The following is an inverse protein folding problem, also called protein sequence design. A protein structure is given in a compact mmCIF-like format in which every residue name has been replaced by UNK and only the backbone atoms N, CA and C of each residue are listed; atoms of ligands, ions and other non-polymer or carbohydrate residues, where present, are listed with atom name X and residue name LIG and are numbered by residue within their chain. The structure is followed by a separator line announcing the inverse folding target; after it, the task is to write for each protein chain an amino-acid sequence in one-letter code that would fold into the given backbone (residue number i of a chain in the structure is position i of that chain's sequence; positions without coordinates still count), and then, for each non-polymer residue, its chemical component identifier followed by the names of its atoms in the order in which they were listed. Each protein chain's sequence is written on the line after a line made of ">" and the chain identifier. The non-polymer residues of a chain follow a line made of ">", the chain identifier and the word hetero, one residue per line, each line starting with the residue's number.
data_IF_304968248964
#
_entry.id   IF_304968248964
#
_cell.length_a   1.000
_cell.length_b   1.000
_cell.length_c   1.000
_cell.angle_alpha   90.00
_cell.angle_beta   90.00
_cell.angle_gamma   90.00
#
_symmetry.space_group_name_H-M   'P 1'
#
loop_
_entity.id
_entity.type
_entity.pdbx_description
1 polymer ?
#
# COMPACT_ATOMS: atom_id res chain seq x y z
N UNK A 1 -12.97 -1.79 90.37
CA UNK A 1 -11.71 -1.15 90.03
C UNK A 1 -12.16 -1.69 87.98
N UNK A 2 -13.25 -2.09 87.45
CA UNK A 2 -13.35 -2.26 85.68
C UNK A 2 -13.65 -1.11 85.03
N UNK A 3 -13.80 -0.16 85.24
CA UNK A 3 -13.81 1.47 84.42
C UNK A 3 -12.35 1.72 84.07
N UNK A 4 -11.82 1.63 84.52
CA UNK A 4 -10.56 2.32 84.07
C UNK A 4 -9.93 2.47 83.19
N UNK A 5 -9.19 0.56 82.93
CA UNK A 5 -8.91 -0.10 82.27
C UNK A 5 -9.60 0.23 80.79
N UNK A 6 -10.62 0.24 80.49
CA UNK A 6 -11.50 0.31 79.24
C UNK A 6 -11.41 2.18 79.06
N UNK A 7 -11.21 3.01 79.66
CA UNK A 7 -10.61 4.44 79.35
C UNK A 7 -9.56 4.45 78.54
N UNK A 8 -8.31 3.79 79.33
CA UNK A 8 -7.17 3.53 79.21
C UNK A 8 -7.05 3.00 77.69
N UNK A 9 -7.58 1.65 77.05
CA UNK A 9 -7.53 1.63 75.66
C UNK A 9 -8.44 2.33 74.68
N UNK A 10 -9.20 2.38 74.90
CA UNK A 10 -9.50 3.68 73.89
C UNK A 10 -8.88 4.75 73.65
N UNK A 11 -7.92 5.87 74.98
CA UNK A 11 -6.89 6.67 74.10
C UNK A 11 -5.92 5.98 73.85
N UNK A 12 -5.29 4.83 73.52
CA UNK A 12 -4.35 4.49 72.81
C UNK A 12 -4.65 4.17 71.82
N UNK A 13 -5.99 3.63 71.54
CA UNK A 13 -6.53 3.53 69.81
C UNK A 13 -6.82 4.71 69.11
N UNK A 14 -7.33 6.22 69.76
CA UNK A 14 -7.28 7.47 69.15
C UNK A 14 -5.91 7.67 69.01
N UNK A 15 -4.99 7.56 69.66
CA UNK A 15 -3.83 8.22 69.80
C UNK A 15 -2.56 7.26 68.41
N UNK A 16 -2.74 6.05 67.92
CA UNK A 16 -2.46 5.37 67.06
C UNK A 16 -3.12 6.00 65.55
N UNK A 17 -4.77 6.38 65.40
CA UNK A 17 -4.44 6.42 63.85
C UNK A 17 -4.49 8.29 63.81
N UNK A 18 -4.09 8.81 64.56
CA UNK A 18 -2.86 10.45 64.07
C UNK A 18 -1.96 10.10 63.54
N UNK A 19 -1.22 8.48 63.17
CA UNK A 19 -0.21 9.28 62.32
C UNK A 19 -0.61 8.79 60.53
N UNK A 20 -1.59 9.24 60.51
CA UNK A 20 -2.04 8.98 59.19
C UNK A 20 -0.51 9.89 58.32
N UNK A 21 0.22 9.17 57.91
CA UNK A 21 1.74 9.94 57.09
C UNK A 21 1.01 10.82 56.21
N UNK A 22 1.90 11.81 56.92
CA UNK A 22 1.96 13.03 56.16
C UNK A 22 2.90 13.12 55.53
N UNK A 23 2.89 12.38 54.81
CA UNK A 23 3.78 12.33 53.37
C UNK A 23 4.03 13.61 52.46
N UNK A 24 4.65 14.48 53.25
CA UNK A 24 4.72 15.51 52.15
C UNK A 24 4.43 15.71 50.88
N UNK A 25 3.44 16.16 50.73
CA UNK A 25 2.49 16.73 49.01
C UNK A 25 3.76 17.40 48.10
N UNK A 26 4.82 16.44 48.25
CA UNK A 26 6.12 17.37 47.64
C UNK A 26 6.32 16.76 46.21
N UNK A 27 6.71 17.68 45.16
CA UNK A 27 6.93 17.28 43.45
C UNK A 27 8.46 17.20 43.46
N UNK A 28 9.27 17.04 44.18
CA UNK A 28 10.45 16.96 43.89
C UNK A 28 10.96 15.76 42.85
N UNK A 29 10.42 14.57 43.02
CA UNK A 29 9.95 13.03 42.30
C UNK A 29 9.85 13.91 40.93
N UNK A 30 8.84 14.80 40.67
CA UNK A 30 8.03 14.63 38.97
C UNK A 30 9.38 15.72 38.99
N UNK A 31 9.83 16.63 39.59
CA UNK A 31 10.83 17.68 38.99
C UNK A 31 11.98 17.01 38.63
N UNK A 32 12.34 16.16 39.22
CA UNK A 32 13.48 15.50 38.88
C UNK A 32 13.46 14.67 37.68
N UNK A 33 12.23 13.98 37.10
CA UNK A 33 11.65 13.34 36.12
C UNK A 33 11.57 14.01 34.68
N UNK A 34 10.84 15.51 35.15
CA UNK A 34 11.02 16.52 34.35
C UNK A 34 12.37 16.41 33.49
N UNK A 35 12.77 16.60 34.45
CA UNK A 35 14.53 17.18 34.09
C UNK A 35 15.14 15.88 33.40
N UNK A 36 15.12 14.76 33.67
CA UNK A 36 15.50 13.56 33.30
C UNK A 36 15.48 13.21 31.37
N UNK A 37 14.11 13.71 31.28
CA UNK A 37 12.73 13.46 29.80
C UNK A 37 13.25 14.95 29.22
N UNK A 38 14.22 15.97 29.41
CA UNK A 38 15.08 16.94 29.42
C UNK A 38 13.44 18.30 29.11
N UNK A 39 13.01 17.95 29.96
CA UNK A 39 11.84 18.93 30.24
C UNK A 39 12.77 20.34 31.07
N UNK A 40 12.46 21.63 30.50
CA UNK A 40 12.81 22.68 31.45
C UNK A 40 11.70 23.43 31.57
N UNK A 41 10.94 23.47 32.44
CA UNK A 41 9.88 24.16 32.77
C UNK A 41 10.08 25.70 34.02
N UNK A 42 9.38 27.03 33.45
CA UNK A 42 10.26 27.81 34.53
C UNK A 42 9.30 27.30 35.86
N UNK A 43 8.22 26.76 35.87
CA UNK A 43 7.64 26.70 36.98
C UNK A 43 7.00 25.48 37.03
N UNK A 44 7.80 24.72 38.33
CA UNK A 44 7.38 23.25 38.49
C UNK A 44 6.79 23.53 39.94
N UNK A 45 5.73 23.37 40.84
CA UNK A 45 5.43 23.32 41.63
C UNK A 45 6.33 22.58 43.03
N UNK A 46 6.19 23.45 43.71
CA UNK A 46 7.49 22.54 44.50
C UNK A 46 6.10 21.35 45.87
N UNK A 47 4.94 21.55 45.74
CA UNK A 47 4.28 21.22 46.16
C UNK A 47 2.77 20.41 45.36
N UNK A 48 2.16 19.94 45.83
CA UNK A 48 0.72 19.29 45.40
C UNK A 48 -0.14 20.36 45.51
N UNK A 49 -0.64 20.75 44.00
CA UNK A 49 -1.67 22.22 43.76
C UNK A 49 -2.71 21.26 43.10
N UNK A 50 -4.17 21.68 43.86
CA UNK A 50 -5.39 21.81 43.11
C UNK A 50 -5.55 21.63 41.17
N UNK A 51 -5.70 20.54 41.05
CA UNK A 51 -5.88 20.32 39.49
C UNK A 51 -7.25 20.22 38.93
N UNK A 52 -7.63 21.52 39.14
CA UNK A 52 -8.78 21.91 38.34
C UNK A 52 -8.65 22.62 36.80
N UNK A 53 -7.27 23.39 36.89
CA UNK A 53 -6.81 23.23 35.57
C UNK A 53 -6.54 22.07 34.33
N UNK A 54 -7.07 20.75 35.00
CA UNK A 54 -6.47 19.93 34.05
C UNK A 54 -7.37 19.45 33.15
N UNK A 55 -6.81 19.24 32.35
CA UNK A 55 -7.78 18.83 31.05
C UNK A 55 -7.98 17.18 31.12
N UNK A 56 -6.58 16.56 30.53
CA UNK A 56 -6.35 15.21 30.78
C UNK A 56 -6.11 14.52 31.91
N UNK A 57 -5.38 14.83 32.36
CA UNK A 57 -5.06 14.05 33.60
C UNK A 57 -6.26 14.43 35.01
N UNK A 58 -7.29 13.43 35.74
CA UNK A 58 -8.16 13.55 36.84
C UNK A 58 -7.77 14.80 37.68
N UNK A 59 -8.67 15.72 37.58
CA UNK A 59 -8.92 16.64 38.46
C UNK A 59 -8.68 16.16 40.28
N UNK A 60 -7.82 16.44 40.61
CA UNK A 60 -7.08 16.63 42.31
C UNK A 60 -6.11 16.77 42.53
N UNK A 61 -5.42 16.68 43.67
CA UNK A 61 -4.44 16.95 43.57
C UNK A 61 -3.05 16.41 42.77
N UNK A 62 -2.48 17.58 42.18
CA UNK A 62 -1.49 17.44 41.20
C UNK A 62 0.15 18.41 41.12
N UNK A 63 0.82 17.57 40.68
CA UNK A 63 2.57 18.90 40.72
C UNK A 63 2.42 18.84 39.18
N UNK A 64 1.26 19.28 38.37
CA UNK A 64 1.32 19.38 36.59
C UNK A 64 0.27 20.54 36.75
N UNK A 65 1.51 21.67 35.77
CA UNK A 65 0.78 22.92 35.69
C UNK A 65 -0.36 22.55 34.30
N UNK A 66 -1.11 23.68 33.96
CA UNK A 66 -1.86 23.36 32.55
C UNK A 66 -0.66 23.31 31.50
N UNK A 67 0.39 24.39 31.47
CA UNK A 67 1.45 23.97 30.53
C UNK A 67 2.44 22.71 30.65
N UNK A 68 2.66 21.94 32.10
CA UNK A 68 3.59 21.05 32.03
C UNK A 68 2.48 19.91 30.99
N UNK A 69 1.20 19.77 31.37
CA UNK A 69 0.35 18.97 30.73
C UNK A 69 0.07 19.06 29.56
N UNK A 70 0.15 19.75 29.23
CA UNK A 70 -0.13 20.17 27.75
C UNK A 70 0.98 20.20 26.65
N UNK A 71 2.26 20.22 27.29
CA UNK A 71 3.65 19.90 26.86
C UNK A 71 3.83 18.37 26.69
N UNK A 72 3.71 17.99 28.34
CA UNK A 72 3.45 16.18 27.69
C UNK A 72 2.64 15.81 27.04
N UNK A 73 1.14 16.10 26.90
CA UNK A 73 0.28 15.50 25.78
C UNK A 73 1.01 15.67 24.27
N UNK A 74 1.37 16.53 24.37
CA UNK A 74 2.38 17.12 22.88
C UNK A 74 3.50 15.85 22.00
N UNK A 75 4.25 16.04 23.60
CA UNK A 75 5.87 14.88 23.44
C UNK A 75 5.04 13.85 23.32
N UNK A 76 3.87 13.26 24.33
CA UNK A 76 3.55 11.81 24.62
C UNK A 76 2.61 11.45 22.89
N UNK A 77 1.74 12.05 22.49
CA UNK A 77 1.65 12.31 20.79
C UNK A 77 2.47 11.84 20.04
N UNK A 78 3.77 12.85 20.18
CA UNK A 78 5.22 12.82 19.00
C UNK A 78 5.56 11.56 19.03
N UNK A 79 5.85 10.98 20.31
CA UNK A 79 6.65 9.48 20.70
C UNK A 79 5.63 8.31 20.20
N UNK A 80 4.73 8.77 20.61
CA UNK A 80 3.27 7.35 19.75
C UNK A 80 3.43 8.11 18.39
N UNK A 81 3.50 8.77 17.52
CA UNK A 81 3.29 8.93 16.11
C UNK A 81 4.73 8.21 15.73
N UNK A 82 5.78 8.68 15.89
CA UNK A 82 7.58 8.46 16.03
C UNK A 82 7.47 6.58 15.97
N UNK A 83 6.71 6.14 17.22
CA UNK A 83 6.97 4.84 16.96
C UNK A 83 6.15 3.93 16.33
N UNK A 84 4.94 4.14 15.93
CA UNK A 84 3.60 3.76 14.88
C UNK A 84 4.85 3.95 13.72
N UNK A 85 5.26 5.35 13.56
CA UNK A 85 5.81 4.96 12.48
C UNK A 85 7.01 4.39 12.19
N UNK A 86 8.30 3.85 13.26
CA UNK A 86 8.88 3.01 13.58
C UNK A 86 8.40 1.60 13.26
N UNK A 87 7.22 1.19 13.83
CA UNK A 87 7.04 0.26 13.43
C UNK A 87 6.21 -0.43 12.35
N UNK A 88 5.57 0.40 11.95
CA UNK A 88 4.99 0.65 10.38
C UNK A 88 6.61 0.38 9.19
N UNK A 89 7.18 1.31 9.41
CA UNK A 89 8.41 1.39 8.66
C UNK A 89 8.90 -0.31 7.63
N UNK A 90 8.88 -1.27 8.57
CA UNK A 90 9.69 -1.92 7.70
C UNK A 90 8.32 -2.94 6.71
N UNK A 91 7.35 -2.75 7.22
CA UNK A 91 6.09 -3.09 6.73
C UNK A 91 5.84 -2.21 5.46
N UNK A 92 5.92 -1.28 5.27
CA UNK A 92 5.75 -0.46 4.36
C UNK A 92 6.94 -0.68 3.22
N UNK A 93 8.00 -0.49 3.76
CA UNK A 93 9.17 -0.69 2.89
C UNK A 93 9.22 -2.26 2.09
N UNK A 94 8.67 -2.54 3.06
CA UNK A 94 8.77 -4.40 2.32
C UNK A 94 7.42 -4.45 1.08
N UNK A 95 6.49 -3.92 1.55
CA UNK A 95 5.18 -3.40 0.29
C UNK A 95 5.94 -2.85 -0.99
N UNK A 96 6.43 -1.37 -1.07
CA UNK A 96 6.85 -0.76 -1.79
C UNK A 96 8.04 -1.59 -2.54
N UNK A 97 9.15 -1.33 -1.62
CA UNK A 97 10.29 -2.74 -2.25
C UNK A 97 9.79 -4.19 -3.50
N UNK A 98 8.58 -4.39 -2.57
CA UNK A 98 7.62 -5.86 -3.30
C UNK A 98 7.19 -5.69 -4.66
N UNK A 99 6.65 -4.10 -4.64
CA UNK A 99 5.49 -3.51 -5.73
C UNK A 99 6.87 -3.04 -6.69
N UNK A 100 7.95 -2.61 -6.51
CA UNK A 100 8.74 -2.00 -7.55
C UNK A 100 9.66 -3.28 -8.40
N UNK A 101 9.53 -3.76 -7.46
CA UNK A 101 10.17 -5.21 -7.83
C UNK A 101 9.32 -6.06 -8.93
N UNK A 102 8.31 -6.56 -8.17
CA UNK A 102 7.15 -7.32 -8.98
C UNK A 102 7.06 -6.15 -10.63
N UNK A 103 6.43 -5.07 -10.52
CA UNK A 103 6.72 -3.70 -11.71
C UNK A 103 7.34 -4.24 -12.40
N UNK A 104 9.04 -3.13 -12.48
CA UNK A 104 9.75 -3.97 -13.02
C UNK A 104 10.20 -5.28 -13.41
N UNK A 105 9.70 -6.46 -13.10
CA UNK A 105 9.83 -7.98 -13.10
C UNK A 105 8.86 -7.97 -14.94
N UNK A 106 7.92 -7.72 -14.32
CA UNK A 106 6.56 -7.46 -15.34
C UNK A 106 6.60 -6.86 -16.66
N UNK A 107 6.96 -6.05 -16.38
CA UNK A 107 7.51 -4.93 -17.69
C UNK A 107 8.73 -5.40 -18.13
N UNK A 108 9.61 -5.45 -17.72
CA UNK A 108 11.05 -6.19 -18.65
C UNK A 108 10.29 -7.50 -19.28
N UNK A 109 9.69 -8.31 -18.43
CA UNK A 109 9.09 -9.97 -19.31
C UNK A 109 8.34 -9.05 -20.24
N UNK A 110 7.16 -8.58 -20.95
CA UNK A 110 6.98 -7.93 -21.63
C UNK A 110 8.04 -7.34 -22.93
N UNK A 111 9.26 -6.82 -22.17
CA UNK A 111 9.63 -6.17 -23.66
C UNK A 111 10.68 -6.96 -23.93
N UNK A 112 11.60 -8.01 -23.19
CA UNK A 112 12.29 -9.15 -23.63
C UNK A 112 11.40 -10.38 -24.15
N UNK A 113 9.76 -10.12 -23.92
CA UNK A 113 9.23 -11.13 -25.18
C UNK A 113 9.00 -10.45 -26.31
N UNK A 114 8.79 -8.94 -26.65
CA UNK A 114 8.66 -8.56 -27.61
C UNK A 114 10.04 -8.43 -28.36
N UNK A 115 11.24 -7.99 -27.97
CA UNK A 115 12.13 -8.38 -28.68
C UNK A 115 12.25 -9.75 -29.03
N UNK A 116 12.03 -10.60 -27.91
CA UNK A 116 12.11 -12.28 -28.80
C UNK A 116 11.68 -12.69 -30.01
N UNK A 117 10.49 -11.89 -29.81
CA UNK A 117 9.73 -12.29 -30.95
C UNK A 117 9.85 -11.42 -32.34
N UNK A 118 10.23 -10.24 -32.29
CA UNK A 118 10.56 -9.28 -33.55
C UNK A 118 12.03 -10.10 -34.24
N UNK A 119 13.05 -10.07 -32.50
CA UNK A 119 14.44 -11.31 -33.51
C UNK A 119 13.87 -12.18 -34.34
N UNK A 120 13.26 -13.81 -33.33
CA UNK A 120 12.53 -14.48 -34.17
C UNK A 120 12.19 -13.82 -35.79
N UNK A 121 11.01 -13.60 -35.97
CA UNK A 121 10.08 -13.24 -36.88
C UNK A 121 11.29 -12.33 -38.11
N UNK A 122 11.68 -11.46 -37.77
CA UNK A 122 12.98 -11.16 -38.74
C UNK A 122 13.57 -11.97 -39.39
N UNK A 123 14.05 -13.02 -38.53
CA UNK A 123 14.95 -14.05 -39.01
C UNK A 123 14.39 -15.00 -40.17
N UNK A 124 13.48 -15.39 -38.92
CA UNK A 124 12.30 -16.48 -40.10
C UNK A 124 11.26 -15.92 -41.19
N UNK A 125 10.90 -14.78 -41.28
CA UNK A 125 10.01 -14.08 -42.41
C UNK A 125 10.61 -13.41 -43.08
N UNK A 126 11.79 -12.67 -42.79
CA UNK A 126 12.08 -11.30 -43.26
C UNK A 126 11.57 -10.34 -43.43
N UNK A 127 11.12 -9.81 -44.76
CA UNK A 127 10.74 -8.40 -45.43
C UNK A 127 9.30 -8.21 -45.29
N UNK A 128 8.85 -9.49 -45.46
CA UNK A 128 7.13 -9.61 -45.52
C UNK A 128 6.51 -8.87 -43.92
N UNK A 129 7.38 -10.09 -42.46
CA UNK A 129 6.90 -9.49 -41.51
C UNK A 129 7.71 -8.00 -41.63
N UNK A 130 8.98 -7.40 -41.74
CA UNK A 130 9.27 -6.22 -41.31
C UNK A 130 8.55 -5.02 -41.94
N UNK A 131 7.70 -4.76 -42.88
CA UNK A 131 6.45 -4.67 -43.49
C UNK A 131 5.19 -4.35 -42.91
N UNK A 132 5.11 -5.38 -41.89
CA UNK A 132 3.78 -5.37 -41.31
C UNK A 132 3.97 -5.43 -39.56
N UNK A 133 5.47 -5.05 -39.18
CA UNK A 133 5.65 -5.61 -38.16
C UNK A 133 4.79 -4.38 -37.02
N UNK A 134 4.33 -3.65 -37.29
CA UNK A 134 3.33 -2.75 -36.98
C UNK A 134 2.22 -3.33 -35.92
N UNK A 135 2.17 -4.37 -37.32
CA UNK A 135 0.72 -4.91 -36.12
C UNK A 135 1.42 -5.50 -34.36
N UNK A 136 2.51 -5.98 -34.90
CA UNK A 136 2.60 -6.79 -33.35
C UNK A 136 3.48 -5.86 -32.77
N UNK A 137 4.05 -4.57 -32.75
CA UNK A 137 3.92 -3.70 -31.51
C UNK A 137 3.05 -3.15 -31.51
N UNK A 138 2.01 -2.63 -32.27
CA UNK A 138 0.59 -2.29 -31.31
C UNK A 138 0.23 -2.65 -30.60
N UNK A 139 -0.21 -4.81 -30.65
CA UNK A 139 -0.18 -5.47 -29.77
C UNK A 139 0.47 -5.29 -28.48
N UNK A 140 2.12 -5.14 -28.51
CA UNK A 140 2.81 -4.92 -27.10
C UNK A 140 2.62 -4.02 -26.44
N UNK A 141 2.49 -2.64 -27.22
CA UNK A 141 1.94 -0.97 -26.39
C UNK A 141 0.95 -1.38 -25.69
N UNK A 142 -0.48 -1.82 -26.61
CA UNK A 142 -1.45 -1.97 -26.03
C UNK A 142 -1.34 -3.33 -24.61
N UNK A 143 -0.94 -3.78 -24.55
CA UNK A 143 -0.50 -5.25 -23.39
C UNK A 143 0.00 -3.85 -22.30
N UNK A 144 1.24 -3.56 -22.56
CA UNK A 144 1.75 -2.33 -21.90
C UNK A 144 0.83 -1.38 -21.14
N UNK A 145 0.11 -0.74 -21.46
CA UNK A 145 -0.81 -0.05 -21.69
C UNK A 145 -2.50 -0.42 -20.94
N UNK A 146 -2.33 -1.39 -20.98
CA UNK A 146 -3.27 -2.23 -19.87
C UNK A 146 -2.80 -2.42 -19.03
N UNK A 147 -1.87 -2.68 -18.22
CA UNK A 147 -1.07 -3.15 -17.68
C UNK A 147 -0.78 -2.06 -16.61
N UNK A 148 -0.55 -0.92 -17.08
CA UNK A 148 0.02 0.53 -16.32
C UNK A 148 -0.96 1.13 -16.13
N UNK A 149 -2.39 0.59 -16.48
CA UNK A 149 -3.68 1.32 -15.83
C UNK A 149 -4.57 1.92 -16.69
N UNK A 150 -4.28 1.89 -18.29
CA UNK A 150 -5.14 2.40 -19.61
C UNK A 150 -6.59 1.95 -19.21
N UNK A 151 -7.39 2.36 -19.31
CA UNK A 151 -8.78 1.72 -19.94
C UNK A 151 -8.86 0.82 -20.80
N UNK A 152 -8.51 -0.26 -21.33
CA UNK A 152 -7.98 -0.58 -22.26
C UNK A 152 -9.16 -2.14 -21.70
N UNK A 153 -9.79 -2.64 -22.86
CA UNK A 153 -10.20 -3.84 -22.77
C UNK A 153 -9.60 -4.99 -23.52
N UNK A 154 -8.89 -5.83 -23.20
CA UNK A 154 -7.99 -6.67 -22.98
C UNK A 154 -8.85 -7.70 -24.33
N UNK A 155 -9.75 -8.36 -23.93
CA UNK A 155 -10.14 -8.81 -25.09
C UNK A 155 -10.71 -8.31 -26.34
N UNK A 156 -11.11 -7.42 -26.22
CA UNK A 156 -11.09 -7.07 -27.57
C UNK A 156 -9.90 -6.41 -28.54
N UNK A 157 -9.19 -5.35 -27.90
CA UNK A 157 -7.76 -5.64 -27.70
C UNK A 157 -7.28 -7.13 -28.77
N UNK A 158 -7.57 -7.62 -28.16
CA UNK A 158 -6.79 -9.08 -28.80
C UNK A 158 -7.65 -10.02 -29.77
N UNK A 159 -8.80 -9.67 -30.29
CA UNK A 159 -9.90 -9.81 -31.43
C UNK A 159 -9.16 -8.74 -32.11
N UNK A 160 -9.12 -7.41 -32.03
CA UNK A 160 -8.76 -7.04 -33.00
C UNK A 160 -7.77 -7.17 -33.83
N UNK A 161 -6.23 -6.98 -33.10
CA UNK A 161 -5.12 -7.74 -33.51
C UNK A 161 -5.11 -9.30 -34.41
N UNK A 162 -5.84 -10.48 -33.94
CA UNK A 162 -6.31 -11.12 -34.75
C UNK A 162 -7.06 -11.04 -35.76
N UNK A 163 -8.01 -10.14 -35.89
CA UNK A 163 -8.92 -9.59 -37.26
C UNK A 163 -7.18 -8.81 -37.99
N UNK A 164 -6.83 -8.03 -37.61
CA UNK A 164 -5.91 -7.36 -38.56
C UNK A 164 -4.97 -7.80 -39.14
N UNK A 165 -4.80 -8.98 -38.01
CA UNK A 165 -3.78 -10.00 -38.69
C UNK A 165 -3.99 -10.74 -39.26
N UNK A 166 -5.13 -11.28 -40.11
CA UNK A 166 -5.79 -11.92 -40.48
C UNK A 166 -5.58 -11.37 -41.80
N UNK A 167 -6.39 -9.84 -42.11
CA UNK A 167 -6.27 -9.48 -43.10
C UNK A 167 -4.78 -8.81 -44.03
N UNK A 168 -3.57 -8.86 -43.18
CA UNK A 168 -2.68 -8.73 -43.44
C UNK A 168 -1.95 -10.25 -44.07
N UNK A 169 -2.70 -11.14 -43.53
CA UNK A 169 -1.76 -12.25 -43.51
C UNK A 169 -2.54 -12.66 -45.11
N UNK A 170 -3.74 -12.45 -45.38
CA UNK A 170 -4.95 -12.89 -46.41
C UNK A 170 -4.29 -12.64 -47.76
N UNK A 171 -4.01 -10.93 -47.36
CA UNK A 171 -3.42 -10.27 -48.74
C UNK A 171 -1.95 -10.15 -49.06
N UNK A 172 -1.21 -10.81 -48.09
CA UNK A 172 -0.03 -11.24 -48.50
C UNK A 172 0.53 -12.74 -48.99
N UNK A 173 -0.59 -13.79 -48.69
CA UNK A 173 -0.72 -14.84 -49.29
C UNK A 173 -1.58 -14.88 -50.53
N UNK A 174 -2.32 -13.66 -51.37
CA UNK A 174 -3.20 -14.16 -51.91
C UNK A 174 -2.33 -12.36 -53.14
N UNK A 175 -1.35 -12.48 -52.99
CA UNK A 175 -0.80 -11.28 -53.81
C UNK A 175 -1.28 -11.02 -55.10
N UNK A 176 -1.51 -12.23 -55.99
CA UNK A 176 -2.30 -12.28 -57.20
C UNK A 176 -3.17 -11.38 -57.44
N UNK A 177 -4.31 -11.05 -56.76
CA UNK A 177 -5.39 -11.06 -56.64
C UNK A 177 -5.62 -9.81 -56.25
N UNK A 178 -6.58 -8.72 -56.76
CA UNK A 178 -6.93 -7.74 -55.96
C UNK A 178 -7.92 -7.70 -55.11
N UNK A 179 -7.44 -8.16 -54.10
CA UNK A 179 -8.63 -8.55 -52.82
C UNK A 179 -8.96 -6.77 -52.40
N UNK A 180 -10.28 -6.60 -52.14
CA UNK A 180 -11.00 -5.21 -51.94
C UNK A 180 -11.91 -5.16 -50.67
N UNK A 181 -12.11 -4.20 -50.05
CA UNK A 181 -12.38 -4.25 -48.52
C UNK A 181 -13.72 -4.96 -48.14
N UNK A 182 -14.94 -4.87 -49.14
CA UNK A 182 -15.61 -5.82 -48.93
C UNK A 182 -15.21 -6.82 -48.95
N UNK A 183 -14.23 -7.60 -49.27
CA UNK A 183 -13.96 -8.99 -49.71
C UNK A 183 -13.72 -8.99 -48.21
N UNK A 184 -12.72 -8.51 -47.63
CA UNK A 184 -12.08 -8.53 -46.61
C UNK A 184 -12.94 -8.80 -45.32
N UNK A 185 -13.63 -7.75 -45.05
CA UNK A 185 -15.35 -7.77 -44.28
C UNK A 185 -15.72 -9.22 -44.58
N UNK A 186 -16.06 -9.28 -45.81
CA UNK A 186 -16.85 -11.12 -46.02
C UNK A 186 -15.93 -11.80 -44.99
N UNK A 187 -14.73 -11.73 -44.89
CA UNK A 187 -13.63 -12.65 -44.63
C UNK A 187 -13.48 -12.81 -42.87
N UNK A 188 -13.21 -11.56 -42.70
CA UNK A 188 -13.70 -11.44 -41.06
C UNK A 188 -15.04 -11.95 -40.60
N UNK A 189 -16.24 -12.13 -41.48
CA UNK A 189 -17.18 -12.83 -40.85
C UNK A 189 -17.36 -14.24 -40.79
N UNK A 190 -16.43 -15.11 -41.54
CA UNK A 190 -16.25 -16.39 -41.13
C UNK A 190 -15.32 -16.77 -40.72
N UNK A 191 -14.35 -15.85 -40.09
CA UNK A 191 -12.93 -16.34 -39.40
C UNK A 191 -13.32 -17.45 -38.42
N UNK A 192 -14.43 -17.35 -37.43
CA UNK A 192 -15.10 -18.53 -36.46
C UNK A 192 -15.14 -19.81 -36.67
N UNK A 193 -15.62 -19.66 -38.37
CA UNK A 193 -15.63 -20.66 -38.62
C UNK A 193 -14.53 -21.89 -39.58
N UNK A 194 -13.72 -20.49 -40.34
CA UNK A 194 -12.94 -21.34 -41.11
C UNK A 194 -11.64 -21.52 -40.12
N UNK A 195 -11.29 -20.77 -38.56
CA UNK A 195 -9.83 -20.95 -37.89
C UNK A 195 -9.13 -20.87 -38.40
N UNK A 196 -8.70 -19.87 -38.85
CA UNK A 196 -7.37 -19.68 -39.93
C UNK A 196 -6.19 -20.01 -39.37
N UNK A 197 -5.88 -19.48 -38.05
CA UNK A 197 -5.44 -19.61 -36.90
C UNK A 197 -5.49 -20.88 -35.78
N UNK A 198 -6.34 -21.85 -36.29
CA UNK A 198 -6.84 -22.49 -35.33
C UNK A 198 -7.73 -22.27 -34.16
N UNK A 199 -7.07 -22.99 -32.95
CA UNK A 199 -7.64 -22.80 -31.34
C UNK A 199 -6.46 -21.76 -30.78
N UNK A 200 -5.38 -21.08 -31.72
CA UNK A 200 -4.51 -20.33 -31.11
C UNK A 200 -5.25 -18.56 -30.17
N UNK A 201 -5.79 -18.34 -31.02
CA UNK A 201 -6.19 -16.87 -30.66
C UNK A 201 -7.70 -17.31 -29.83
N UNK A 202 -8.16 -18.03 -29.38
CA UNK A 202 -9.00 -18.32 -28.10
C UNK A 202 -8.08 -19.10 -26.73
N UNK A 203 -7.17 -19.62 -27.50
CA UNK A 203 -6.09 -19.92 -26.18
C UNK A 203 -5.50 -18.85 -25.48
N UNK A 204 -4.68 -18.29 -26.84
CA UNK A 204 -3.64 -17.02 -26.19
C UNK A 204 -5.09 -16.00 -25.41
N UNK A 205 -5.90 -15.63 -25.89
CA UNK A 205 -6.85 -15.02 -25.55
C UNK A 205 -7.06 -15.05 -23.93
N UNK A 206 -7.09 -16.52 -23.66
CA UNK A 206 -7.36 -17.05 -22.61
C UNK A 206 -6.64 -17.09 -21.62
N UNK A 207 -5.36 -17.08 -21.81
CA UNK A 207 -4.33 -16.85 -20.97
C UNK A 207 -3.48 -15.68 -20.66
N UNK A 208 -3.53 -15.17 -21.54
CA UNK A 208 -3.36 -13.50 -21.95
C UNK A 208 -3.83 -12.95 -20.35
N UNK A 209 -5.46 -13.11 -20.93
CA UNK A 209 -6.62 -12.07 -19.86
C UNK A 209 -6.20 -12.79 -18.35
N UNK A 210 -6.23 -13.94 -17.96
CA UNK A 210 -5.94 -14.60 -17.34
C UNK A 210 -4.55 -13.46 -16.40
N UNK A 211 -3.48 -14.15 -17.17
CA UNK A 211 -2.19 -13.45 -16.34
C UNK A 211 -1.70 -11.49 -16.10
N UNK A 212 -2.54 -11.05 -17.41
CA UNK A 212 -2.68 -9.63 -17.15
C UNK A 212 -3.16 -9.22 -15.86
N UNK A 213 -4.58 -9.70 -15.74
CA UNK A 213 -5.85 -9.41 -14.79
C UNK A 213 -5.09 -9.85 -13.34
N UNK A 214 -4.19 -10.91 -13.19
CA UNK A 214 -3.87 -11.37 -12.16
C UNK A 214 -2.48 -10.44 -11.86
N UNK A 215 -1.68 -10.16 -12.49
CA UNK A 215 -0.65 -9.37 -12.48
C UNK A 215 -0.73 -7.74 -12.20
N UNK A 216 -1.56 -7.31 -12.83
CA UNK A 216 -2.30 -5.87 -12.66
C UNK A 216 -3.36 -5.45 -11.34
N UNK A 217 -4.06 -6.94 -11.15
CA UNK A 217 -4.10 -6.79 -9.20
C UNK A 217 -3.53 -6.72 -8.56
N UNK A 218 -2.47 -7.82 -8.34
CA UNK A 218 -1.28 -8.02 -7.90
C UNK A 218 -0.65 -6.80 -7.72
N UNK A 219 0.07 -6.08 -8.73
CA UNK A 219 0.88 -4.79 -8.43
C UNK A 219 0.30 -3.94 -8.06
N UNK A 220 -1.58 -3.57 -8.07
CA UNK A 220 -1.68 -2.66 -7.25
C UNK A 220 -2.66 -2.95 -6.21
N UNK A 221 -2.13 -4.74 -5.39
CA UNK A 221 -2.40 -4.55 -4.59
C UNK A 221 -1.43 -3.83 -3.45
N UNK A 222 -0.13 -4.30 -4.24
CA UNK A 222 0.68 -4.16 -3.31
C UNK A 222 1.32 -2.67 -3.20
N UNK A 223 0.40 -1.93 -4.07
CA UNK A 223 0.83 -0.29 -3.81
C UNK A 223 -0.46 0.43 -2.79
N UNK A 224 -1.13 -0.20 -2.80
CA UNK A 224 -2.58 0.30 -1.79
C UNK A 224 -2.41 -0.38 -0.45
N UNK A 225 -1.86 -1.56 -0.54
CA UNK A 225 -1.66 -2.05 0.99
C UNK A 225 -0.22 -1.38 1.39
#
# INVERSE_FOLDING_TARGET
>A
MLRLETIICTFSVLSIAARADFKARNCSEVREACLRKGFTFAHVPQQEIPGEHLRVCPQGNTCCTQEMEDTFGQQSKLDFENLLNETSHALRSTFVSKHQRFDEFFLDLLENTERSLNEMFVRTYGKPYMQNAEVFENLFSELKRYYTGGNVNLEEMLNDFWSRLLERMFTLLNSQYVITEDYLECTSKYIDQLKPFGDVPRKLKAQITRAFIAARTFVQGLSVG
#
